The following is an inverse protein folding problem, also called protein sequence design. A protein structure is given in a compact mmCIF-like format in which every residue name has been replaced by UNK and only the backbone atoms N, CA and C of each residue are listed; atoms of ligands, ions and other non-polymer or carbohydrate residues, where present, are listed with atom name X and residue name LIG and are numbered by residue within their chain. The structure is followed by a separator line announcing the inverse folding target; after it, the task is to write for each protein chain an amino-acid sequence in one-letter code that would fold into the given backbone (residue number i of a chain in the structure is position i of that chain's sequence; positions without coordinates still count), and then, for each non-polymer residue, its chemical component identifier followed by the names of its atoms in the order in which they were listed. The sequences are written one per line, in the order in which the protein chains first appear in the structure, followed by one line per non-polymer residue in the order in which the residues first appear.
data_IF_421852841030
#
_entry.id   IF_421852841030
#
_cell.length_a   1.000
_cell.length_b   1.000
_cell.length_c   1.000
_cell.angle_alpha   90.00
_cell.angle_beta   90.00
_cell.angle_gamma   90.00
#
_symmetry.space_group_name_H-M   'P 1'
#
loop_
_entity.id
_entity.type
_entity.pdbx_description
1 polymer ?
#
# COMPACT_ATOMS: atom_id res chain seq x y z
N UNK A 1 32.99 1.33 -21.34
CA UNK A 1 32.36 2.64 -19.98
C UNK A 1 30.91 1.72 -19.84
N UNK A 2 31.09 1.33 -18.30
CA UNK A 2 29.94 0.43 -18.06
C UNK A 2 29.34 1.05 -17.34
N UNK A 3 27.84 1.23 -17.91
CA UNK A 3 26.89 1.67 -17.15
C UNK A 3 26.48 0.47 -16.09
N UNK A 4 26.61 1.55 -14.74
CA UNK A 4 26.23 0.84 -13.33
C UNK A 4 24.69 0.02 -13.64
N UNK A 5 24.82 -1.24 -13.93
CA UNK A 5 24.05 -2.41 -13.90
C UNK A 5 22.25 -1.86 -13.33
N UNK A 6 22.14 -1.23 -12.69
CA UNK A 6 21.35 -0.55 -11.54
C UNK A 6 20.62 0.66 -11.42
N UNK A 7 21.87 1.56 -12.27
CA UNK A 7 21.38 3.13 -11.76
C UNK A 7 20.68 3.73 -12.99
N UNK A 8 19.51 3.28 -13.01
CA UNK A 8 18.75 4.18 -14.05
C UNK A 8 18.50 5.70 -13.85
N UNK A 9 18.69 7.05 -14.60
CA UNK A 9 18.45 7.83 -14.90
C UNK A 9 16.92 8.17 -14.78
N UNK A 10 16.85 9.49 -13.95
CA UNK A 10 15.22 9.86 -13.43
C UNK A 10 14.66 10.02 -15.07
N UNK A 11 15.52 10.73 -16.68
CA UNK A 11 14.69 10.47 -17.86
C UNK A 11 14.35 8.85 -18.56
N UNK A 12 15.38 8.05 -17.84
CA UNK A 12 14.42 6.82 -18.34
C UNK A 12 14.13 5.82 -17.37
N UNK A 13 13.88 6.29 -15.81
CA UNK A 13 12.33 6.31 -15.31
C UNK A 13 11.28 6.53 -15.53
N UNK A 14 11.01 8.32 -16.11
CA UNK A 14 9.83 8.60 -16.57
C UNK A 14 9.70 7.99 -18.07
N UNK A 15 10.42 7.67 -19.30
CA UNK A 15 10.23 7.22 -19.91
C UNK A 15 9.87 5.53 -20.21
N UNK A 16 10.22 4.78 -19.20
CA UNK A 16 9.04 3.79 -18.89
C UNK A 16 8.20 3.09 -18.14
N UNK A 17 8.32 4.30 -17.20
CA UNK A 17 6.40 4.87 -16.65
C UNK A 17 5.97 5.05 -17.85
N UNK A 18 5.88 5.92 -18.57
CA UNK A 18 5.13 6.63 -19.76
C UNK A 18 4.81 5.52 -20.44
N UNK A 19 5.71 4.99 -21.01
CA UNK A 19 5.37 3.67 -21.67
C UNK A 19 4.76 2.41 -21.58
N UNK A 20 4.56 2.23 -20.39
CA UNK A 20 3.71 1.41 -19.79
C UNK A 20 2.27 2.13 -19.21
N UNK A 21 2.01 3.04 -19.24
CA UNK A 21 1.37 3.85 -18.71
C UNK A 21 -0.04 4.03 -19.53
N UNK A 22 0.99 4.35 -20.88
CA UNK A 22 0.45 4.79 -21.82
C UNK A 22 0.92 4.66 -23.12
N UNK A 23 0.47 3.21 -23.95
CA UNK A 23 1.26 2.89 -24.63
C UNK A 23 1.22 3.02 -26.26
N UNK A 24 0.26 4.04 -26.62
CA UNK A 24 -0.11 4.57 -27.54
C UNK A 24 0.42 5.61 -27.98
N UNK A 25 1.23 6.39 -27.57
CA UNK A 25 2.10 7.62 -27.48
C UNK A 25 3.18 8.06 -27.05
N UNK A 26 4.20 7.08 -27.75
CA UNK A 26 5.36 6.86 -27.98
C UNK A 26 6.15 7.07 -29.42
N UNK A 27 7.48 8.12 -29.29
CA UNK A 27 7.47 8.26 -31.01
C UNK A 27 8.62 6.82 -31.17
N UNK A 28 9.16 6.37 -32.19
CA UNK A 28 9.55 5.22 -32.70
C UNK A 28 11.33 5.70 -32.08
N UNK A 29 11.67 6.53 -31.76
CA UNK A 29 12.84 6.45 -30.93
C UNK A 29 12.96 6.40 -29.37
N UNK A 30 11.53 6.65 -28.99
CA UNK A 30 11.21 6.31 -27.43
C UNK A 30 10.95 4.77 -27.89
N UNK A 31 10.80 3.88 -28.06
CA UNK A 31 10.23 2.74 -28.41
C UNK A 31 11.44 2.04 -28.21
N UNK A 32 12.46 2.53 -29.04
CA UNK A 32 13.78 2.04 -29.55
C UNK A 32 14.63 2.16 -27.98
N UNK A 33 14.49 2.96 -27.93
CA UNK A 33 15.25 3.44 -26.13
C UNK A 33 14.70 2.55 -25.24
N UNK A 34 13.21 2.50 -25.05
CA UNK A 34 12.11 1.01 -24.01
C UNK A 34 12.76 -0.24 -24.08
N UNK A 35 13.48 -0.24 -25.67
CA UNK A 35 13.77 -1.60 -25.68
C UNK A 35 15.00 -1.67 -25.32
N UNK A 36 16.36 -0.60 -25.72
CA UNK A 36 17.52 -0.97 -24.93
C UNK A 36 17.29 -1.47 -23.28
N UNK A 37 16.19 0.06 -23.26
CA UNK A 37 16.26 -1.02 -21.43
C UNK A 37 15.59 -1.42 -20.78
N UNK A 38 14.83 -2.02 -21.69
CA UNK A 38 14.46 -3.46 -21.09
C UNK A 38 15.19 -4.51 -21.20
N UNK A 39 16.41 -4.81 -22.26
CA UNK A 39 17.27 -5.93 -22.60
C UNK A 39 18.13 -5.59 -21.64
N UNK A 40 18.78 -4.00 -20.98
CA UNK A 40 19.59 -3.90 -20.07
C UNK A 40 19.02 -4.45 -18.60
N UNK A 41 17.91 -4.08 -18.57
CA UNK A 41 17.52 -3.85 -16.83
C UNK A 41 16.12 -4.75 -16.75
N UNK A 42 16.31 -5.71 -17.48
CA UNK A 42 15.26 -6.70 -17.19
C UNK A 42 14.87 -7.06 -15.70
N UNK A 43 15.31 -7.18 -14.89
CA UNK A 43 14.91 -7.58 -13.77
C UNK A 43 14.12 -6.13 -13.07
N UNK A 44 14.56 -4.85 -13.58
CA UNK A 44 13.52 -3.66 -13.04
C UNK A 44 12.66 -3.26 -13.45
N UNK A 45 12.67 -3.81 -14.97
CA UNK A 45 11.48 -3.88 -15.83
C UNK A 45 10.31 -4.48 -15.35
N UNK A 46 10.92 -5.94 -15.01
CA UNK A 46 9.62 -6.89 -14.93
C UNK A 46 8.82 -6.01 -13.53
N UNK A 47 10.04 -5.98 -12.49
CA UNK A 47 9.77 -5.47 -10.75
C UNK A 47 8.16 -4.21 -11.15
N UNK A 48 8.93 -3.54 -12.09
CA UNK A 48 7.81 -2.37 -12.26
C UNK A 48 6.68 -2.61 -12.75
N UNK A 49 6.51 -3.69 -14.27
CA UNK A 49 5.80 -4.38 -14.58
C UNK A 49 4.34 -4.78 -13.12
N UNK A 50 5.03 -5.58 -12.49
CA UNK A 50 3.78 -6.22 -11.29
C UNK A 50 3.74 -5.20 -10.62
N UNK A 51 4.25 -4.28 -10.15
CA UNK A 51 4.02 -3.21 -9.54
C UNK A 51 2.49 -2.25 -9.79
N UNK A 52 3.21 -2.07 -10.86
CA UNK A 52 1.95 -1.09 -11.61
C UNK A 52 0.19 -2.11 -11.88
N UNK A 53 0.71 -3.64 -12.15
CA UNK A 53 -0.07 -4.27 -12.65
C UNK A 53 -0.92 -4.49 -11.13
N UNK A 54 -0.33 -4.72 -10.33
CA UNK A 54 -1.03 -4.98 -9.01
C UNK A 54 -1.91 -3.63 -8.52
N UNK A 55 -1.32 -2.76 -8.60
CA UNK A 55 -2.11 -1.00 -8.81
C UNK A 55 -2.92 -1.30 -9.03
N UNK A 56 -3.22 -1.32 -10.36
CA UNK A 56 -4.51 -1.41 -11.57
C UNK A 56 -5.51 -2.51 -11.06
N UNK A 57 -4.96 -3.72 -10.60
CA UNK A 57 -5.85 -4.91 -10.18
C UNK A 57 -6.80 -4.43 -8.90
N UNK A 58 -6.16 -3.52 -8.14
CA UNK A 58 -6.21 -3.23 -6.75
C UNK A 58 -7.72 -1.70 -6.75
N UNK A 59 -7.60 -0.84 -7.91
CA UNK A 59 -8.23 0.22 -8.05
C UNK A 59 -9.49 -0.20 -8.74
N UNK A 60 -9.62 -1.60 -9.47
CA UNK A 60 -11.01 -2.04 -9.91
C UNK A 60 -12.16 -2.41 -8.97
N UNK A 61 -13.50 -2.03 -9.00
CA UNK A 61 -14.34 -2.20 -8.11
C UNK A 61 -15.25 -3.78 -8.14
N UNK A 62 -14.74 -4.56 -9.15
CA UNK A 62 -15.82 -5.59 -9.34
C UNK A 62 -14.79 -6.98 -8.45
N UNK A 63 -15.58 -7.35 -7.48
CA UNK A 63 -14.77 -8.19 -7.04
C UNK A 63 -14.38 -9.69 -7.41
N UNK A 64 -15.07 -10.27 -8.59
CA UNK A 64 -14.94 -11.71 -9.22
C UNK A 64 -14.06 -10.88 -9.99
N UNK A 65 -14.03 -10.49 -10.93
CA UNK A 65 -12.65 -9.70 -11.68
C UNK A 65 -11.71 -9.40 -10.86
N UNK A 66 -11.81 -9.09 -9.76
CA UNK A 66 -10.27 -8.56 -9.06
C UNK A 66 -9.91 -9.85 -8.38
N UNK A 67 -10.77 -10.71 -8.07
CA UNK A 67 -10.06 -12.32 -7.82
C UNK A 67 -9.26 -13.34 -8.82
N UNK A 68 -10.01 -13.21 -9.66
CA UNK A 68 -9.34 -13.63 -11.06
C UNK A 68 -8.16 -12.74 -11.51
N UNK A 69 -7.83 -11.64 -11.34
CA UNK A 69 -6.83 -11.10 -12.15
C UNK A 69 -5.38 -11.01 -10.97
N UNK A 70 -6.04 -11.14 -9.52
CA UNK A 70 -5.21 -11.70 -8.86
C UNK A 70 -4.65 -13.09 -8.44
N UNK A 71 -5.48 -14.03 -8.93
CA UNK A 71 -4.79 -15.30 -9.09
C UNK A 71 -3.74 -15.17 -10.42
N UNK A 72 -4.01 -14.36 -11.73
CA UNK A 72 -3.32 -14.79 -12.60
C UNK A 72 -2.06 -13.89 -12.30
N UNK A 73 -2.22 -12.51 -11.59
CA UNK A 73 -0.74 -11.71 -11.26
C UNK A 73 -0.06 -12.75 -10.11
N UNK A 74 -0.03 -13.35 -9.05
CA UNK A 74 -0.02 -14.19 -8.50
C UNK A 74 0.73 -15.28 -8.70
N UNK A 75 0.47 -16.20 -9.82
CA UNK A 75 0.63 -16.92 -10.72
C UNK A 75 2.29 -16.34 -11.65
N UNK A 76 2.09 -15.48 -11.77
CA UNK A 76 3.23 -14.43 -12.43
C UNK A 76 4.35 -14.20 -11.55
N UNK A 77 3.71 -12.97 -10.53
CA UNK A 77 4.83 -12.92 -9.62
C UNK A 77 5.83 -13.94 -8.98
N UNK A 78 4.95 -15.40 -8.92
CA UNK A 78 5.84 -16.65 -7.97
C UNK A 78 6.63 -17.09 -8.98
N UNK A 79 6.71 -16.84 -10.32
CA UNK A 79 7.74 -17.13 -11.41
C UNK A 79 8.41 -16.57 -11.82
N UNK A 80 8.35 -14.64 -10.96
CA UNK A 80 9.16 -13.75 -11.31
C UNK A 80 10.99 -13.94 -11.42
N UNK A 81 11.08 -14.78 -10.41
CA UNK A 81 12.21 -14.76 -9.47
C UNK A 81 12.85 -13.54 -8.75
N UNK A 82 11.68 -12.52 -8.41
CA UNK A 82 11.98 -11.38 -7.53
C UNK A 82 11.10 -11.98 -5.92
N UNK A 83 12.49 -12.02 -5.54
CA UNK A 83 11.73 -12.59 -3.75
C UNK A 83 10.61 -11.50 -2.92
N UNK A 84 10.75 -10.67 -3.31
CA UNK A 84 10.15 -9.72 -3.02
C UNK A 84 8.36 -9.54 -3.47
N UNK A 85 8.45 -9.85 -4.56
CA UNK A 85 7.14 -10.27 -5.59
C UNK A 85 6.31 -11.78 -5.53
N UNK A 86 7.68 -12.69 -5.04
CA UNK A 86 6.99 -13.67 -4.33
C UNK A 86 6.73 -14.40 -3.59
N UNK A 87 7.21 -13.54 -2.18
CA UNK A 87 6.61 -13.22 -0.77
C UNK A 87 4.93 -12.33 -0.95
N UNK A 88 4.90 -11.30 -1.48
CA UNK A 88 3.99 -10.71 -1.81
C UNK A 88 2.68 -11.68 -2.64
N UNK A 89 3.10 -12.59 -3.27
CA UNK A 89 1.84 -13.12 -4.04
C UNK A 89 1.46 -14.32 -2.89
N UNK A 90 2.55 -15.09 -1.94
CA UNK A 90 2.06 -15.38 -1.10
C UNK A 90 1.28 -15.26 -0.24
N UNK A 91 1.52 -13.77 0.66
CA UNK A 91 1.02 -12.81 1.32
C UNK A 91 -0.50 -12.59 1.01
N UNK A 92 -0.95 -12.51 -0.61
CA UNK A 92 -2.12 -12.56 -1.22
C UNK A 92 -3.02 -13.11 -1.33
N UNK A 93 -2.55 -14.52 -1.68
CA UNK A 93 -3.09 -15.78 -1.80
C UNK A 93 -3.58 -16.02 -0.08
N UNK A 94 -2.98 -15.89 0.61
CA UNK A 94 -2.99 -16.38 1.94
C UNK A 94 -4.85 -15.25 2.96
N UNK A 95 -4.68 -14.23 2.13
CA UNK A 95 -5.28 -12.70 2.45
C UNK A 95 -6.85 -12.80 1.38
N UNK A 96 -6.63 -13.30 0.40
CA UNK A 96 -7.40 -13.41 -0.64
C UNK A 96 -9.08 -12.64 -0.66
N UNK A 97 -9.39 -13.64 0.47
CA UNK A 97 -10.73 -13.25 0.47
C UNK A 97 -11.10 -11.90 1.39
N UNK A 98 -9.99 -11.40 2.49
CA UNK A 98 -9.76 -9.87 2.81
C UNK A 98 -9.46 -8.66 1.93
N UNK A 99 -9.12 -9.08 0.96
CA UNK A 99 -8.60 -8.52 0.00
C UNK A 99 -9.62 -8.01 -1.15
N UNK A 100 -10.74 -9.47 -1.44
CA UNK A 100 -12.02 -9.10 -1.85
C UNK A 100 -13.17 -8.52 -1.34
N UNK A 101 -12.93 -8.64 -0.21
CA UNK A 101 -14.14 -7.83 0.84
C UNK A 101 -13.26 -6.46 0.89
N UNK A 102 -12.40 -5.97 0.69
CA UNK A 102 -11.60 -4.71 0.89
C UNK A 102 -12.27 -3.79 -0.60
N UNK A 103 -11.90 -4.81 -1.86
CA UNK A 103 -12.50 -4.54 -2.99
C UNK A 103 -13.83 -3.88 -3.25
N UNK A 104 -15.02 -4.79 -2.33
CA UNK A 104 -16.17 -4.56 -2.33
C UNK A 104 -16.67 -3.32 -1.42
N UNK A 105 -15.98 -2.63 -0.23
CA UNK A 105 -16.40 -1.86 0.74
C UNK A 105 -15.75 -0.99 0.72
N UNK A 106 -14.61 -0.89 0.12
CA UNK A 106 -13.18 0.32 0.75
C UNK A 106 -13.15 0.87 1.84
N UNK A 107 -13.64 -0.09 3.05
CA UNK A 107 -13.15 0.27 4.15
C UNK A 107 -12.17 -0.60 4.68
N UNK A 108 -10.89 0.41 4.95
CA UNK A 108 -9.81 0.10 5.32
C UNK A 108 -9.40 0.53 7.26
N UNK A 109 -8.74 -0.74 7.76
CA UNK A 109 -8.19 -0.60 8.66
C UNK A 109 -7.66 1.02 9.14
N UNK A 110 -7.91 1.86 8.47
CA UNK A 110 -6.91 3.23 9.11
C UNK A 110 -7.46 3.65 10.10
N UNK A 111 -9.43 3.79 10.44
CA UNK A 111 -9.79 4.12 11.52
C UNK A 111 -9.49 3.56 12.83
N UNK A 112 -9.22 2.21 12.69
CA UNK A 112 -9.28 1.42 13.69
C UNK A 112 -7.54 1.33 14.19
N UNK A 113 -6.82 1.55 13.26
CA UNK A 113 -5.15 1.81 13.38
C UNK A 113 -5.00 3.12 13.96
N UNK A 114 -5.75 4.13 13.64
CA UNK A 114 -5.31 5.27 14.52
C UNK A 114 -6.15 5.53 15.99
N UNK A 115 -6.82 5.00 16.33
CA UNK A 115 -7.67 4.54 17.26
C UNK A 115 -6.73 3.57 18.19
N UNK A 116 -6.28 2.56 17.85
CA UNK A 116 -5.48 1.63 18.39
C UNK A 116 -4.01 2.53 18.90
N UNK A 117 -3.32 3.52 17.83
CA UNK A 117 -2.03 4.11 18.07
C UNK A 117 -2.18 5.27 19.16
N UNK A 118 -3.86 6.16 19.58
CA UNK A 118 -4.03 6.75 20.09
C UNK A 118 -3.91 6.27 21.72
N UNK A 119 -4.92 4.86 21.39
CA UNK A 119 -5.13 4.44 22.92
C UNK A 119 -3.47 4.10 22.88
N UNK A 120 -2.59 3.03 22.46
CA UNK A 120 -1.04 3.13 22.65
C UNK A 120 -0.35 4.14 23.32
N UNK A 121 -0.62 6.08 22.86
CA UNK A 121 0.07 7.14 23.65
C UNK A 121 -0.36 7.18 24.26
N UNK A 122 -2.25 7.17 24.49
CA UNK A 122 -2.44 7.58 26.06
C UNK A 122 -2.41 6.85 27.10
N UNK A 123 -2.27 5.15 27.43
CA UNK A 123 -1.64 4.70 27.97
C UNK A 123 0.21 4.85 28.17
N UNK A 124 0.95 5.11 27.04
CA UNK A 124 2.34 5.41 27.54
C UNK A 124 2.11 6.79 28.51
N UNK A 125 1.23 7.65 28.04
CA UNK A 125 1.61 9.30 28.72
C UNK A 125 1.40 9.04 30.20
N UNK A 126 0.36 7.86 30.59
CA UNK A 126 -0.20 7.39 31.68
C UNK A 126 1.18 7.05 32.63
N UNK A 127 2.05 6.14 32.17
CA UNK A 127 3.29 5.50 32.88
C UNK A 127 2.56 4.23 33.33
N UNK A 128 1.24 3.63 33.13
CA UNK A 128 0.81 2.73 33.41
C UNK A 128 -0.79 2.76 33.95
N UNK A 129 -1.69 1.64 33.80
CA UNK A 129 -3.10 2.02 34.56
C UNK A 129 -2.91 0.80 35.76
N UNK A 130 -3.53 1.14 36.82
CA UNK A 130 -4.18 -0.10 38.00
C UNK A 130 -4.98 -0.98 37.04
N UNK A 131 -5.97 -0.56 36.76
CA UNK A 131 -6.77 -1.49 35.73
C UNK A 131 -7.30 -0.71 34.32
N UNK A 132 -8.03 -2.33 33.78
CA UNK A 132 -8.55 -1.84 32.20
C UNK A 132 -9.33 -0.67 32.15
N UNK A 133 -10.34 -0.38 33.41
CA UNK A 133 -11.27 0.06 32.66
C UNK A 133 -10.74 1.68 33.31
N UNK A 134 -9.89 2.14 33.95
CA UNK A 134 -9.31 3.54 33.50
C UNK A 134 -8.17 3.47 32.38
N UNK A 135 -7.95 2.59 31.71
CA UNK A 135 -7.64 2.81 30.01
C UNK A 135 -8.75 3.30 29.77
N UNK A 136 -10.08 2.67 29.45
CA UNK A 136 -10.91 2.34 28.73
C UNK A 136 -11.81 4.13 28.86
N UNK A 137 -12.10 4.71 29.70
CA UNK A 137 -12.29 5.78 30.42
C UNK A 137 -11.51 6.94 29.54
N UNK A 138 -10.39 6.79 29.76
CA UNK A 138 -9.47 7.70 29.16
C UNK A 138 -9.52 7.71 27.88
N UNK A 139 -9.72 6.48 27.34
CA UNK A 139 -9.76 6.54 26.05
C UNK A 139 -11.05 7.34 25.18
N UNK A 140 -12.30 6.91 25.95
CA UNK A 140 -13.80 7.54 25.51
C UNK A 140 -13.51 8.55 25.77
N UNK A 141 -13.03 9.31 27.11
CA UNK A 141 -12.84 10.82 26.96
C UNK A 141 -11.94 11.47 26.38
N UNK A 142 -10.57 10.88 25.68
CA UNK A 142 -10.20 11.66 24.45
C UNK A 142 -10.57 11.56 23.10
N UNK A 143 -11.24 10.94 22.96
CA UNK A 143 -11.79 10.18 21.81
C UNK A 143 -13.74 10.52 21.49
N UNK A 144 -14.14 10.85 22.37
CA UNK A 144 -15.87 11.20 22.41
C UNK A 144 -15.67 12.12 21.88
N UNK A 145 -14.93 13.33 21.93
CA UNK A 145 -15.40 14.61 21.48
C UNK A 145 -16.03 15.52 22.53
N UNK A 146 -16.19 14.97 23.95
CA UNK A 146 -17.13 15.96 24.85
C UNK A 146 -15.94 16.94 25.03
N UNK A 147 -16.42 18.08 25.14
CA UNK A 147 -15.95 18.94 25.50
C UNK A 147 -16.08 19.29 27.40
N UNK A 148 -14.87 19.62 28.46
CA UNK A 148 -15.45 19.28 29.56
C UNK A 148 -14.93 20.68 29.67
N UNK A 149 -16.30 21.74 29.89
CA UNK A 149 -15.58 23.02 30.85
C UNK A 149 -15.75 22.73 32.20
N UNK A 150 -14.60 22.98 32.73
CA UNK A 150 -13.90 23.10 33.94
C UNK A 150 -15.55 23.77 34.64
N UNK A 151 -15.92 23.22 35.24
CA UNK A 151 -16.60 24.44 36.21
C UNK A 151 -15.78 25.17 37.34
N UNK A 152 -16.32 26.09 36.95
CA UNK A 152 -15.44 27.10 38.44
C UNK A 152 -16.54 27.26 39.48
N UNK A 153 -16.19 26.75 40.51
CA UNK A 153 -17.42 26.72 41.66
C UNK A 153 -16.04 27.91 42.40
N UNK A 154 -17.03 29.44 42.04
CA UNK A 154 -16.11 30.35 42.64
C UNK A 154 -16.86 29.95 44.15
N UNK A 155 -16.06 29.79 45.01
CA UNK A 155 -16.10 29.53 46.48
C UNK A 155 -16.70 31.11 46.52
N UNK A 156 -17.83 31.10 47.31
CA UNK A 156 -18.67 32.50 47.66
C UNK A 156 -18.07 32.12 49.46
#
# INVERSE_FOLDING_TARGET
MGLRRYELTDEEWELIAHHLRDSLTLSEAQQVRVAELQHDNKRLYRAYLLKEELGDILHRRQPNVVRELLSKWCSWASRSRLDAFVRTAKTIRDHMDGIVVYVRHRITNGLVEGLNNKARLLTRRAYGFHSAKAVIALIELCCSGLELHPGHHELA
#
